data_IF_838028518361
#
_entry.id   IF_838028518361
#
_cell.length_a   1.000
_cell.length_b   1.000
_cell.length_c   1.000
_cell.angle_alpha   90.00
_cell.angle_beta   90.00
_cell.angle_gamma   90.00
#
_symmetry.space_group_name_H-M   'P 1'
#
loop_
_entity.id
_entity.type
_entity.pdbx_description
1 polymer ?
#
# COMPACT_ATOMS: atom_id res chain seq x y z
N UNK A 1 -29.48 -27.59 -50.68
CA UNK A 1 -28.47 -26.52 -49.74
C UNK A 1 -28.46 -27.21 -48.68
N UNK A 2 -27.28 -27.62 -47.61
CA UNK A 2 -26.66 -28.49 -46.34
C UNK A 2 -26.66 -26.44 -45.54
N UNK A 3 -27.78 -26.26 -44.71
CA UNK A 3 -27.24 -25.47 -43.70
C UNK A 3 -27.05 -25.77 -42.74
N UNK A 4 -25.77 -25.09 -42.01
CA UNK A 4 -25.14 -25.66 -40.32
C UNK A 4 -25.69 -24.44 -39.72
N UNK A 5 -25.92 -25.01 -38.27
CA UNK A 5 -26.02 -24.44 -37.11
C UNK A 5 -25.20 -24.88 -36.17
N UNK A 6 -24.64 -24.10 -34.83
CA UNK A 6 -23.67 -24.52 -34.29
C UNK A 6 -24.21 -23.66 -32.95
N UNK A 7 -24.16 -24.15 -31.99
CA UNK A 7 -24.46 -23.65 -30.21
C UNK A 7 -23.23 -23.45 -29.74
N UNK A 8 -23.12 -22.39 -29.22
CA UNK A 8 -22.05 -22.31 -27.96
C UNK A 8 -22.84 -21.62 -27.03
N UNK A 9 -21.81 -22.43 -25.64
CA UNK A 9 -22.14 -22.11 -24.31
C UNK A 9 -21.28 -20.84 -23.53
N UNK A 10 -21.60 -19.55 -23.72
CA UNK A 10 -21.22 -18.77 -22.74
C UNK A 10 -21.19 -19.48 -21.07
N UNK A 11 -20.21 -19.16 -20.39
CA UNK A 11 -19.66 -19.16 -19.33
C UNK A 11 -19.54 -18.27 -18.58
N UNK A 12 -20.78 -17.89 -18.01
CA UNK A 12 -20.35 -16.94 -17.03
C UNK A 12 -20.33 -17.37 -15.65
N UNK A 13 -19.13 -16.58 -15.19
CA UNK A 13 -18.69 -17.34 -13.79
C UNK A 13 -18.52 -15.74 -13.21
N UNK A 14 -19.75 -15.47 -12.24
CA UNK A 14 -19.74 -14.18 -11.43
C UNK A 14 -18.34 -13.91 -10.62
N UNK A 15 -18.51 -13.01 -10.10
CA UNK A 15 -17.10 -12.75 -9.37
C UNK A 15 -17.54 -12.72 -8.64
N UNK A 16 -16.71 -12.76 -7.38
CA UNK A 16 -16.98 -13.02 -6.06
C UNK A 16 -17.24 -11.25 -4.90
N UNK A 17 -17.09 -10.65 -5.87
CA UNK A 17 -17.52 -9.47 -5.29
C UNK A 17 -16.43 -8.31 -6.12
N UNK A 18 -16.22 -6.76 -5.53
CA UNK A 18 -14.99 -6.10 -6.07
C UNK A 18 -14.24 -5.95 -4.69
N UNK A 19 -13.09 -6.45 -4.48
CA UNK A 19 -12.18 -5.83 -3.19
C UNK A 19 -10.86 -5.32 -3.38
N UNK A 20 -10.82 -4.29 -2.29
CA UNK A 20 -10.06 -3.09 -2.15
C UNK A 20 -8.77 -4.43 -1.63
N UNK A 21 -7.57 -4.23 -1.88
CA UNK A 21 -6.55 -4.95 -1.56
C UNK A 21 -5.03 -4.39 -1.38
N UNK A 22 -4.68 -4.19 -0.54
CA UNK A 22 -3.13 -3.76 0.00
C UNK A 22 -2.17 -4.38 0.70
N UNK A 23 -1.34 -4.31 0.32
CA UNK A 23 0.18 -4.73 1.52
C UNK A 23 0.53 -3.60 1.99
N UNK A 24 0.36 -3.67 3.43
CA UNK A 24 0.93 -3.25 4.32
C UNK A 24 2.53 -3.79 5.21
N UNK A 25 3.11 -2.50 5.17
CA UNK A 25 4.46 -3.25 6.69
C UNK A 25 3.65 -2.08 8.36
N UNK A 26 3.72 -3.11 8.99
CA UNK A 26 3.53 -2.27 10.14
C UNK A 26 4.73 -2.26 10.89
N UNK A 27 5.92 -2.01 10.49
CA UNK A 27 7.17 -1.76 10.86
C UNK A 27 7.48 0.01 10.21
N UNK A 28 6.13 0.21 9.65
CA UNK A 28 6.84 1.34 8.36
C UNK A 28 7.25 1.05 7.18
N UNK A 29 7.74 1.89 6.34
CA UNK A 29 8.01 1.99 5.15
C UNK A 29 9.51 1.27 5.06
N UNK A 30 9.38 -0.03 3.94
CA UNK A 30 10.54 -0.54 4.24
C UNK A 30 11.67 -0.25 2.82
N UNK A 31 12.89 0.11 3.06
CA UNK A 31 14.09 0.26 2.28
C UNK A 31 14.99 -0.56 2.75
N UNK A 32 15.92 -0.82 1.68
CA UNK A 32 17.22 -0.87 1.91
C UNK A 32 18.60 -0.10 0.81
N UNK A 33 19.53 0.09 1.62
CA UNK A 33 20.38 1.06 1.43
C UNK A 33 22.19 -0.05 1.17
N UNK A 34 22.90 -0.01 0.61
CA UNK A 34 23.72 -0.66 0.41
C UNK A 34 25.20 0.42 -0.09
N UNK A 35 26.35 -0.04 0.28
CA UNK A 35 28.03 0.53 0.47
C UNK A 35 28.72 -0.32 -1.02
N UNK A 36 29.25 0.06 -1.67
CA UNK A 36 30.28 -0.04 -2.70
C UNK A 36 29.34 -0.52 -4.03
N UNK A 37 29.18 -1.77 -5.06
CA UNK A 37 29.09 -1.30 -6.39
C UNK A 37 28.06 -3.17 -6.49
N UNK A 38 27.74 -2.99 -7.38
CA UNK A 38 27.20 -4.83 -7.75
C UNK A 38 28.30 -5.25 -8.06
N UNK A 39 28.52 -6.53 -7.10
CA UNK A 39 29.63 -7.75 -7.14
C UNK A 39 30.35 -7.74 -5.76
N UNK A 40 29.89 -6.22 -5.83
CA UNK A 40 31.31 -6.36 -4.28
C UNK A 40 30.12 -5.71 -3.29
N UNK A 41 29.00 -6.11 -2.45
CA UNK A 41 28.16 -5.02 -1.55
C UNK A 41 28.84 -5.29 -0.30
N UNK A 42 28.85 -4.06 0.51
CA UNK A 42 29.63 -3.60 1.36
C UNK A 42 28.15 -3.63 2.28
N UNK A 43 28.15 -3.12 3.79
CA UNK A 43 27.26 -2.78 4.58
C UNK A 43 25.90 -2.46 3.90
N UNK A 44 24.86 -2.72 4.60
CA UNK A 44 23.26 -2.83 4.37
C UNK A 44 22.52 -2.54 5.47
N UNK A 45 22.00 -1.71 5.13
CA UNK A 45 20.71 -0.37 6.07
C UNK A 45 19.72 -0.54 5.93
N UNK A 46 18.45 -0.70 6.65
CA UNK A 46 18.80 -1.44 7.93
C UNK A 46 18.41 -2.79 7.55
N UNK A 47 19.27 -3.05 8.25
CA UNK A 47 19.80 -4.69 8.19
C UNK A 47 18.49 -5.51 8.52
N UNK A 48 17.58 -6.29 7.35
CA UNK A 48 16.74 -7.20 8.00
C UNK A 48 16.93 -8.71 8.34
N UNK A 49 18.01 -8.97 8.37
CA UNK A 49 18.09 -10.21 9.34
C UNK A 49 18.45 -10.02 10.52
N UNK A 50 18.33 -8.82 11.23
CA UNK A 50 18.07 -8.27 12.24
C UNK A 50 16.51 -7.71 12.61
N UNK A 51 16.19 -6.82 11.89
CA UNK A 51 14.62 -6.31 11.95
C UNK A 51 13.61 -7.17 11.48
N UNK A 52 14.17 -8.14 10.71
CA UNK A 52 12.89 -8.96 10.09
C UNK A 52 11.09 -8.75 10.15
N UNK A 53 11.10 -7.49 9.49
CA UNK A 53 9.56 -6.49 9.11
C UNK A 53 8.90 -7.63 8.61
N UNK A 54 8.04 -7.36 8.50
CA UNK A 54 6.72 -8.34 8.46
C UNK A 54 5.65 -7.05 7.34
N UNK A 55 5.07 -8.27 6.46
CA UNK A 55 4.15 -7.21 5.20
C UNK A 55 3.09 -8.03 6.04
N UNK A 56 1.79 -7.03 5.82
CA UNK A 56 0.63 -8.25 5.83
C UNK A 56 -0.19 -7.42 4.91
N UNK A 57 -1.44 -8.64 4.02
CA UNK A 57 -2.19 -8.72 3.17
C UNK A 57 -3.43 -8.35 3.83
N UNK A 58 -4.26 -7.66 3.08
CA UNK A 58 -5.31 -6.84 4.22
C UNK A 58 -6.71 -6.63 2.42
N UNK A 59 -7.40 -7.60 2.45
CA UNK A 59 -8.59 -7.78 1.52
C UNK A 59 -9.49 -7.29 2.42
N UNK A 60 -10.29 -5.66 1.89
CA UNK A 60 -11.34 -5.16 1.77
C UNK A 60 -12.57 -5.57 1.12
N UNK A 61 -13.39 -6.68 1.49
CA UNK A 61 -14.65 -7.00 0.58
C UNK A 61 -15.63 -5.44 0.68
N UNK A 62 -16.05 -5.37 -1.06
CA UNK A 62 -17.03 -4.19 -1.33
C UNK A 62 -18.09 -4.39 -0.67
N UNK A 63 -18.71 -5.72 0.48
CA UNK A 63 -19.20 -5.99 0.80
C UNK A 63 -19.94 -5.39 2.01
N UNK A 64 -21.24 -5.00 2.44
CA UNK A 64 -21.63 -4.75 3.81
C UNK A 64 -21.19 -5.94 4.85
N UNK A 65 -21.33 -6.88 4.91
CA UNK A 65 -21.45 -7.85 6.15
C UNK A 65 -19.98 -8.31 6.12
N UNK A 66 -19.12 -8.15 5.01
CA UNK A 66 -17.72 -9.18 5.92
C UNK A 66 -16.96 -8.22 5.81
N UNK A 67 -16.60 -6.41 5.20
CA UNK A 67 -15.98 -5.97 5.90
C UNK A 67 -14.33 -6.16 5.20
N UNK A 68 -13.34 -6.75 6.47
CA UNK A 68 -12.53 -7.24 6.10
C UNK A 68 -12.66 -8.59 5.42
N UNK A 69 -12.57 -9.25 4.55
CA UNK A 69 -12.34 -10.19 4.15
C UNK A 69 -10.94 -11.37 4.61
N UNK A 70 -11.42 -12.53 4.93
CA UNK A 70 -10.37 -13.18 4.85
C UNK A 70 -9.99 -14.10 3.62
N UNK A 71 -8.99 -14.06 3.23
CA UNK A 71 -8.60 -15.24 1.97
C UNK A 71 -8.38 -16.19 2.75
N UNK A 72 -9.08 -17.57 1.77
CA UNK A 72 -8.43 -18.71 2.23
C UNK A 72 -7.31 -19.41 1.70
N UNK A 73 -6.70 -18.68 0.64
CA UNK A 73 -5.29 -18.72 0.68
C UNK A 73 -4.78 -17.40 0.09
N UNK A 74 -3.28 -17.56 0.09
CA UNK A 74 -2.37 -16.48 -0.11
C UNK A 74 -0.99 -17.20 -0.59
N UNK A 75 -1.01 -16.75 -1.80
CA UNK A 75 0.47 -17.40 -2.75
C UNK A 75 1.17 -15.75 -2.34
N UNK A 76 2.46 -15.46 -2.46
CA UNK A 76 3.49 -14.82 -2.77
C UNK A 76 4.00 -14.55 -3.28
N UNK A 77 4.99 -13.49 -4.17
CA UNK A 77 5.72 -13.61 -5.33
C UNK A 77 7.06 -12.61 -4.72
N UNK A 78 7.65 -12.48 -5.21
CA UNK A 78 9.13 -11.96 -5.07
C UNK A 78 9.96 -11.71 -6.59
N UNK A 79 9.83 -10.52 -6.94
CA UNK A 79 10.05 -9.77 -8.64
C UNK A 79 9.41 -10.65 -9.21
N UNK A 80 8.04 -10.96 -9.34
CA UNK A 80 6.82 -12.01 -10.14
C UNK A 80 7.75 -13.37 -9.95
N UNK A 81 8.31 -13.89 -9.38
CA UNK A 81 9.09 -15.49 -9.23
C UNK A 81 7.73 -15.65 -7.23
N UNK A 82 6.99 -16.98 -7.85
CA UNK A 82 6.35 -17.48 -6.69
C UNK A 82 7.20 -17.63 -5.69
N UNK A 83 6.84 -18.07 -4.45
CA UNK A 83 7.95 -17.87 -3.35
C UNK A 83 7.20 -19.65 -3.12
N UNK A 84 8.21 -20.67 -2.97
CA UNK A 84 7.61 -21.91 -2.44
C UNK A 84 8.23 -22.26 -1.07
N UNK A 85 7.24 -23.19 -0.10
CA UNK A 85 7.69 -22.85 1.45
C UNK A 85 7.96 -24.60 1.81
N UNK A 86 9.29 -24.49 2.51
CA UNK A 86 8.85 -25.64 3.96
C UNK A 86 9.60 -25.65 4.98
N UNK A 87 8.43 -26.23 6.01
CA UNK A 87 8.60 -25.73 6.96
C UNK A 87 8.61 -24.23 7.54
N UNK A 88 7.64 -23.60 6.51
CA UNK A 88 6.94 -22.11 6.62
C UNK A 88 8.41 -21.03 6.14
N UNK A 89 9.61 -22.07 6.00
CA UNK A 89 10.28 -20.58 4.91
C UNK A 89 10.69 -21.04 3.67
N UNK A 90 11.13 -19.81 3.11
CA UNK A 90 11.17 -19.83 1.45
C UNK A 90 12.34 -20.59 1.10
N UNK A 91 12.08 -21.71 0.20
CA UNK A 91 13.09 -22.56 -0.64
C UNK A 91 13.63 -21.99 -2.22
N UNK A 92 13.20 -20.76 -2.36
CA UNK A 92 13.47 -20.30 -3.99
C UNK A 92 14.99 -20.29 -3.34
N UNK A 93 15.88 -19.86 -4.73
CA UNK A 93 17.17 -19.31 -4.93
C UNK A 93 17.18 -18.39 -5.47
N UNK A 94 17.44 -16.99 -4.65
CA UNK A 94 17.94 -15.83 -5.16
C UNK A 94 19.17 -15.28 -4.94
N UNK A 95 19.62 -15.31 -6.42
CA UNK A 95 21.33 -14.92 -6.36
C UNK A 95 22.35 -15.75 -5.74
N UNK A 96 21.59 -17.06 -5.37
CA UNK A 96 22.70 -18.05 -4.56
C UNK A 96 22.49 -17.99 -3.37
N UNK A 97 21.62 -17.17 -2.92
CA UNK A 97 20.94 -17.53 -1.33
C UNK A 97 19.38 -17.95 -1.43
N UNK A 98 19.02 -18.69 -0.10
CA UNK A 98 17.81 -19.22 0.21
C UNK A 98 17.42 -18.31 1.69
N UNK A 99 15.94 -18.85 1.87
CA UNK A 99 15.57 -18.79 3.20
C UNK A 99 14.96 -16.88 3.40
N UNK A 100 15.37 -16.61 2.20
CA UNK A 100 14.44 -14.96 2.31
C UNK A 100 13.44 -15.03 3.58
N UNK A 101 12.08 -15.20 3.16
CA UNK A 101 10.91 -15.02 3.17
C UNK A 101 10.66 -16.25 4.36
N UNK A 102 9.67 -15.93 5.36
CA UNK A 102 8.90 -17.04 6.12
C UNK A 102 7.64 -16.68 6.19
N UNK A 103 6.32 -17.39 5.71
CA UNK A 103 4.93 -17.08 5.10
C UNK A 103 4.48 -17.45 7.51
N UNK A 104 3.59 -16.38 7.22
CA UNK A 104 3.33 -15.87 8.55
C UNK A 104 1.76 -16.45 8.48
N UNK A 105 1.21 -17.55 9.46
CA UNK A 105 0.26 -18.07 9.58
C UNK A 105 -1.30 -17.22 9.87
N UNK A 106 -2.28 -17.06 9.70
CA UNK A 106 -3.07 -16.54 9.86
C UNK A 106 -3.58 -16.66 11.25
N UNK A 107 -3.63 -15.11 12.18
CA UNK A 107 -3.55 -14.80 13.74
C UNK A 107 -4.68 -14.60 13.66
N UNK A 108 -5.99 -14.79 14.46
CA UNK A 108 -7.25 -14.21 14.74
C UNK A 108 -7.37 -13.26 15.75
N UNK A 109 -7.67 -12.12 15.92
CA UNK A 109 -7.65 -10.76 16.47
C UNK A 109 -6.68 -10.01 16.70
N UNK A 110 -5.68 -10.35 15.65
CA UNK A 110 -4.62 -9.07 15.57
C UNK A 110 -5.00 -8.55 13.81
N UNK A 111 -6.44 -8.56 13.43
CA UNK A 111 -6.88 -7.99 12.22
C UNK A 111 -6.95 -9.10 11.16
N UNK A 112 -6.80 -10.66 11.41
CA UNK A 112 -7.27 -11.51 9.84
C UNK A 112 -6.99 -11.45 9.03
N UNK A 113 -5.31 -11.05 8.99
CA UNK A 113 -4.76 -11.00 7.71
C UNK A 113 -3.94 -12.32 7.60
N UNK A 114 -3.38 -12.28 6.13
CA UNK A 114 -2.25 -13.53 5.69
C UNK A 114 -0.81 -12.48 5.90
N UNK A 115 0.27 -12.72 6.46
CA UNK A 115 1.30 -12.66 6.73
C UNK A 115 2.40 -13.27 5.76
N UNK A 116 3.79 -12.25 5.61
CA UNK A 116 5.32 -12.87 5.11
C UNK A 116 6.33 -11.83 6.15
N UNK A 117 6.90 -12.63 6.34
CA UNK A 117 8.15 -11.83 7.52
C UNK A 117 9.34 -11.73 6.43
N UNK A 118 10.35 -11.39 6.30
CA UNK A 118 11.36 -11.39 5.55
C UNK A 118 12.72 -11.09 6.83
N UNK A 119 13.29 -12.46 6.45
CA UNK A 119 14.35 -12.90 7.09
C UNK A 119 15.84 -12.35 7.37
N UNK A 120 16.12 -11.98 5.53
CA UNK A 120 17.07 -11.53 4.91
C UNK A 120 17.63 -10.17 4.43
N UNK A 121 18.46 -9.80 3.93
CA UNK A 121 18.47 -8.60 3.28
C UNK A 121 18.37 -9.21 1.67
N UNK A 122 17.50 -8.44 0.96
CA UNK A 122 17.02 -8.24 -0.47
C UNK A 122 17.99 -7.73 -1.08
N UNK A 123 19.03 -7.38 -1.03
CA UNK A 123 20.07 -6.53 -1.82
C UNK A 123 20.50 -7.22 -2.70
N UNK A 124 21.07 -8.32 -2.11
CA UNK A 124 21.65 -9.29 -3.22
C UNK A 124 20.69 -10.40 -3.90
N UNK A 125 19.61 -10.21 -3.40
CA UNK A 125 18.51 -11.61 -3.55
C UNK A 125 17.82 -10.54 -4.86
N UNK A 126 17.64 -9.58 -4.70
CA UNK A 126 17.22 -8.71 -5.77
C UNK A 126 18.54 -8.04 -6.82
N UNK A 127 19.50 -8.46 -6.83
CA UNK A 127 20.77 -8.09 -7.88
C UNK A 127 21.08 -6.31 -7.30
N UNK A 128 20.74 -5.64 -5.81
CA UNK A 128 21.34 -4.79 -6.29
C UNK A 128 20.39 -3.40 -6.74
N UNK A 129 19.21 -4.01 -7.21
CA UNK A 129 18.10 -3.16 -7.99
C UNK A 129 16.93 -3.20 -6.71
N UNK A 130 15.70 -1.95 -7.30
CA UNK A 130 14.73 -2.20 -6.23
C UNK A 130 13.59 -3.24 -6.85
N UNK A 131 13.04 -4.20 -5.72
CA UNK A 131 12.19 -5.09 -5.77
C UNK A 131 10.48 -5.12 -5.40
N UNK A 132 10.21 -6.29 -5.93
CA UNK A 132 8.34 -6.18 -5.42
C UNK A 132 8.44 -7.56 -4.52
N UNK A 133 7.39 -7.25 -3.86
CA UNK A 133 6.57 -8.30 -3.03
C UNK A 133 4.91 -8.31 -3.97
N UNK A 134 4.27 -9.38 -3.89
CA UNK A 134 3.27 -9.39 -4.57
C UNK A 134 2.68 -10.67 -3.56
N UNK A 135 1.60 -10.15 -3.48
CA UNK A 135 0.25 -11.38 -2.46
C UNK A 135 -0.64 -11.52 -3.57
N UNK A 136 -0.95 -12.89 -4.19
CA UNK A 136 -1.91 -13.45 -5.02
C UNK A 136 -2.75 -14.41 -3.84
N UNK A 137 -3.99 -13.44 -3.34
CA UNK A 137 -5.22 -14.01 -2.83
C UNK A 137 -6.00 -14.75 -3.06
N UNK A 138 -6.67 -15.89 -2.38
CA UNK A 138 -8.37 -16.59 -3.31
C UNK A 138 -9.15 -16.10 -1.98
N UNK A 139 -10.45 -15.54 -2.46
CA UNK A 139 -11.69 -15.06 -1.77
C UNK A 139 -12.75 -15.87 -2.51
N UNK A 140 -13.63 -16.39 -1.21
CA UNK A 140 -14.34 -17.29 -1.31
C UNK A 140 -16.01 -16.88 -0.70
N UNK A 141 -16.69 -16.99 -1.97
CA UNK A 141 -18.34 -16.50 -1.07
C UNK A 141 -19.01 -17.27 -1.67
N UNK A 142 -20.10 -18.51 -1.03
CA UNK A 142 -20.72 -19.37 -1.62
C UNK A 142 -19.67 -20.58 -2.19
N UNK A 143 -20.55 -20.42 -3.29
CA UNK A 143 -19.41 -21.69 -4.13
C UNK A 143 -18.70 -21.38 -5.22
N UNK A 144 -18.17 -19.41 -5.31
CA UNK A 144 -17.40 -18.59 -6.26
C UNK A 144 -16.12 -18.74 -5.66
N UNK A 145 -15.06 -19.17 -6.65
CA UNK A 145 -13.74 -18.34 -5.81
C UNK A 145 -13.34 -17.28 -7.17
N UNK A 146 -12.86 -16.34 -6.61
CA UNK A 146 -11.80 -14.95 -6.77
C UNK A 146 -10.85 -14.73 -7.02
N UNK A 147 -9.59 -14.25 -7.37
CA UNK A 147 -8.38 -14.20 -7.21
C UNK A 147 -8.32 -12.37 -7.11
N UNK A 148 -7.72 -12.17 -5.92
CA UNK A 148 -7.30 -10.37 -5.65
C UNK A 148 -5.87 -10.22 -5.25
N UNK A 149 -5.22 -9.29 -5.72
CA UNK A 149 -3.63 -9.14 -5.61
C UNK A 149 -3.58 -7.88 -5.15
N UNK A 150 -2.22 -7.61 -4.67
CA UNK A 150 -1.44 -6.23 -4.07
C UNK A 150 -0.14 -6.73 -4.03
N UNK A 151 0.46 -5.18 -4.29
CA UNK A 151 2.15 -5.49 -4.56
C UNK A 151 2.70 -4.21 -3.74
N UNK A 152 3.79 -4.79 -3.14
CA UNK A 152 4.28 -4.00 -2.04
C UNK A 152 5.86 -3.43 -2.97
N UNK A 153 6.00 -2.54 -3.06
CA UNK A 153 7.60 -1.99 -4.05
C UNK A 153 8.36 -1.89 -2.30
N UNK A 154 9.72 -2.12 -2.89
CA UNK A 154 10.91 -2.18 -1.46
C UNK A 154 11.50 -1.16 -2.48
N UNK A 155 11.95 0.06 -2.68
CA UNK A 155 13.08 0.61 -2.87
C UNK A 155 14.56 -0.17 -2.17
N UNK A 156 15.65 -0.05 -3.00
CA UNK A 156 16.78 -0.74 -2.77
C UNK A 156 17.95 0.18 -3.52
N UNK A 157 18.83 0.90 -3.13
CA UNK A 157 19.55 1.82 -3.55
C UNK A 157 21.14 1.90 -2.99
N UNK A 158 21.98 2.39 -3.44
CA UNK A 158 23.03 2.65 -3.09
C UNK A 158 23.57 4.16 -2.19
N UNK A 159 24.01 3.46 -0.82
CA UNK A 159 24.03 4.56 0.11
C UNK A 159 24.91 5.91 -0.41
N UNK A 160 24.56 7.51 0.01
CA UNK A 160 24.83 8.27 -0.76
C UNK A 160 25.79 9.38 0.24
N UNK A 161 25.70 8.97 1.60
CA UNK A 161 25.66 9.54 3.04
C UNK A 161 24.50 9.11 3.41
N UNK A 162 24.54 9.35 4.92
CA UNK A 162 23.50 9.25 5.67
C UNK A 162 22.46 9.97 6.44
N UNK A 163 21.39 9.89 5.22
CA UNK A 163 20.34 11.19 5.55
C UNK A 163 19.46 10.33 6.66
N UNK A 164 18.68 10.82 7.30
CA UNK A 164 17.15 10.63 8.17
C UNK A 164 16.69 9.97 7.68
N UNK A 165 16.37 9.03 7.84
CA UNK A 165 14.80 7.96 7.45
C UNK A 165 13.76 8.52 8.23
N UNK A 166 12.68 8.91 7.95
CA UNK A 166 11.69 9.10 9.05
C UNK A 166 10.46 8.39 8.39
N UNK A 167 9.66 7.05 9.08
CA UNK A 167 8.70 6.15 8.46
C UNK A 167 7.63 6.34 9.11
N UNK A 168 6.42 6.47 9.20
CA UNK A 168 5.00 5.95 10.22
C UNK A 168 5.03 4.65 9.95
N UNK A 169 5.16 3.85 11.34
CA UNK A 169 5.28 2.74 11.77
C UNK A 169 3.54 2.75 12.57
N UNK A 170 3.06 0.98 12.49
CA UNK A 170 1.57 1.26 13.25
C UNK A 170 2.39 1.73 14.30
N UNK A 171 1.67 1.80 15.70
CA UNK A 171 1.10 2.09 17.39
C UNK A 171 0.46 1.21 17.64
N UNK A 172 -0.29 0.76 16.90
CA UNK A 172 -1.13 -0.85 17.85
C UNK A 172 -1.15 -1.58 16.86
N UNK A 173 -2.12 -2.92 17.37
CA UNK A 173 -2.12 -4.06 16.42
C UNK A 173 -3.86 -3.71 15.21
N UNK A 174 -4.03 -2.95 15.30
CA UNK A 174 -4.82 -1.92 14.32
C UNK A 174 -4.27 -1.95 13.01
N UNK A 175 -2.92 -1.88 12.64
CA UNK A 175 -1.84 -1.40 12.20
C UNK A 175 -2.63 0.11 11.02
N UNK A 176 -2.96 0.09 10.20
CA UNK A 176 -3.51 1.75 9.64
C UNK A 176 -4.58 0.88 9.36
N UNK A 177 -5.67 0.07 9.74
CA UNK A 177 -7.27 -0.04 9.24
C UNK A 177 -8.06 0.10 10.18
N UNK A 178 -9.14 0.62 10.46
CA UNK A 178 -10.19 0.82 11.54
C UNK A 178 -11.06 -0.15 10.72
N UNK A 179 -11.53 -1.06 11.54
CA UNK A 179 -12.49 -1.94 11.40
C UNK A 179 -13.80 -1.85 12.04
N UNK A 180 -13.92 -1.10 13.01
CA UNK A 180 -15.03 -0.84 14.07
C UNK A 180 -15.54 0.37 13.85
N UNK A 181 -16.89 1.02 14.12
CA UNK A 181 -17.82 2.04 13.88
C UNK A 181 -17.26 2.95 15.06
N UNK A 182 -16.63 4.12 14.57
CA UNK A 182 -16.07 4.92 16.00
C UNK A 182 -14.88 3.85 16.32
N UNK A 183 -13.94 3.27 15.86
CA UNK A 183 -12.85 2.80 16.35
C UNK A 183 -11.60 3.71 16.15
N UNK A 184 -10.61 3.38 15.98
CA UNK A 184 -9.59 4.02 16.13
C UNK A 184 -8.27 2.68 15.81
N UNK A 185 -6.95 3.91 14.98
CA UNK A 185 -5.87 3.07 15.06
C UNK A 185 -4.43 3.97 15.69
N UNK A 186 -3.16 3.75 15.83
CA UNK A 186 -2.54 4.32 16.53
C UNK A 186 -1.18 4.84 15.16
N UNK A 187 -0.81 5.62 14.63
CA UNK A 187 0.03 6.19 13.94
C UNK A 187 1.56 6.53 14.75
N UNK A 188 2.50 5.94 14.59
CA UNK A 188 4.17 6.36 15.14
C UNK A 188 4.69 6.93 14.69
N UNK A 189 5.66 7.75 14.44
CA UNK A 189 6.81 8.54 13.98
C UNK A 189 7.38 7.73 14.03
N UNK A 190 8.43 7.15 13.50
CA UNK A 190 9.90 6.16 13.62
C UNK A 190 11.11 7.08 12.65
N UNK A 191 12.35 7.32 13.16
CA UNK A 191 13.35 7.66 12.72
C UNK A 191 14.59 7.10 12.72
N UNK A 192 15.07 7.00 11.52
CA UNK A 192 16.44 6.14 11.69
C UNK A 192 17.78 7.11 11.02
N UNK A 193 18.94 6.63 11.12
CA UNK A 193 19.94 7.64 10.99
C UNK A 193 20.84 5.57 10.83
N UNK A 194 21.35 5.93 9.77
CA UNK A 194 22.10 4.44 8.78
C UNK A 194 21.53 3.22 9.60
N UNK A 195 20.02 3.04 9.56
CA UNK A 195 19.30 2.02 10.51
C UNK A 195 19.21 1.57 11.81
N UNK A 196 20.04 2.91 12.35
CA UNK A 196 19.68 2.95 14.19
C UNK A 196 18.77 3.83 14.33
N UNK A 197 18.00 3.26 15.45
CA UNK A 197 17.00 4.44 15.40
C UNK A 197 17.20 5.65 16.58
N UNK A 198 17.02 6.82 15.69
CA UNK A 198 17.12 8.19 16.80
C UNK A 198 15.89 8.20 17.77
N UNK A 199 15.85 8.35 18.94
CA UNK A 199 15.24 8.63 20.02
C UNK A 199 15.13 9.79 20.99
N UNK A 200 16.16 11.12 20.55
CA UNK A 200 16.39 12.27 21.28
C UNK A 200 15.96 13.60 20.69
N UNK A 201 15.44 14.36 20.92
CA UNK A 201 15.51 15.71 20.52
C UNK A 201 14.55 15.75 19.20
N UNK A 202 13.73 15.03 19.03
CA UNK A 202 13.21 14.88 17.85
C UNK A 202 11.71 15.93 18.60
N UNK A 203 11.43 16.07 17.57
CA UNK A 203 9.72 17.19 17.73
C UNK A 203 9.14 16.90 16.36
N UNK A 204 7.17 16.62 15.76
CA UNK A 204 6.68 15.93 14.97
C UNK A 204 5.91 17.21 15.11
N UNK A 205 5.37 17.00 13.92
CA UNK A 205 3.78 17.89 13.12
C UNK A 205 3.12 17.12 12.43
N UNK A 206 1.58 16.64 12.84
CA UNK A 206 1.37 15.75 11.59
C UNK A 206 0.04 16.43 10.97
N UNK A 207 0.02 16.34 10.08
CA UNK A 207 -1.21 16.45 8.95
C UNK A 207 -1.87 15.54 8.10
N UNK A 208 -3.07 15.85 8.27
CA UNK A 208 -3.85 15.10 7.18
C UNK A 208 -4.47 16.00 5.79
N UNK A 209 -4.17 15.15 4.55
CA UNK A 209 -4.26 15.56 3.41
C UNK A 209 -5.88 15.67 3.40
N UNK A 210 -6.22 17.10 2.59
CA UNK A 210 -7.95 17.89 2.21
C UNK A 210 -7.76 18.41 1.49
N UNK A 211 -8.54 17.75 0.63
CA UNK A 211 -8.51 17.63 -0.96
C UNK A 211 -6.98 17.66 -1.60
N UNK A 212 -6.30 18.74 -1.26
CA UNK A 212 -5.65 18.81 -2.28
C UNK A 212 -4.05 19.40 -1.76
N UNK A 213 -4.39 19.42 -0.38
CA UNK A 213 -3.42 20.35 0.51
C UNK A 213 -3.34 19.43 2.11
N UNK A 214 -2.00 19.62 2.29
CA UNK A 214 -1.49 18.97 3.85
C UNK A 214 -2.19 19.93 4.68
N UNK A 215 -3.30 19.78 5.42
CA UNK A 215 -3.76 20.76 7.17
C UNK A 215 -3.21 20.01 8.47
N UNK A 216 -2.66 21.30 9.09
CA UNK A 216 -2.26 20.62 10.19
C UNK A 216 -3.21 20.29 10.79
N UNK A 217 -2.49 19.42 11.62
CA UNK A 217 -3.70 18.58 12.69
C UNK A 217 -3.41 19.51 14.09
N UNK A 218 -3.89 20.40 14.59
CA UNK A 218 -3.90 21.42 15.46
C UNK A 218 -3.31 20.77 17.05
N UNK A 219 -2.46 21.17 17.38
CA UNK A 219 -1.66 20.13 18.94
C UNK A 219 -1.41 18.96 18.58
N UNK A 220 -1.29 18.28 17.60
CA UNK A 220 -0.82 17.56 17.59
C UNK A 220 0.69 16.76 17.39
N UNK A 221 1.64 17.16 18.58
CA UNK A 221 2.98 17.23 17.82
C UNK A 221 3.37 15.96 19.07
N UNK A 222 3.05 15.07 19.39
CA UNK A 222 3.48 13.82 20.16
C UNK A 222 4.07 12.23 18.75
N UNK A 223 5.01 11.88 19.04
CA UNK A 223 5.69 10.98 18.22
C UNK A 223 4.25 9.86 17.21
N UNK A 224 3.36 10.05 18.10
CA UNK A 224 2.00 8.90 17.71
C UNK A 224 0.73 10.09 17.45
N UNK A 225 0.05 9.72 16.86
CA UNK A 225 -1.07 10.52 16.13
C UNK A 225 -2.09 8.97 16.83
N UNK A 226 -3.20 9.29 17.36
CA UNK A 226 -4.57 8.95 17.24
C UNK A 226 -5.46 8.98 16.05
N UNK A 227 -5.85 8.19 15.05
CA UNK A 227 -6.41 8.45 13.82
C UNK A 227 -7.97 7.78 14.33
N UNK A 228 -8.85 8.44 14.37
CA UNK A 228 -10.09 8.05 14.47
C UNK A 228 -11.06 7.74 13.16
N UNK A 229 -11.95 6.97 13.19
CA UNK A 229 -13.00 6.94 12.09
C UNK A 229 -13.19 8.44 11.60
N UNK A 230 -13.69 8.95 12.52
CA UNK A 230 -14.20 10.76 11.77
C UNK A 230 -13.31 11.62 11.26
N UNK A 231 -11.98 10.80 11.40
CA UNK A 231 -11.01 11.56 10.49
C UNK A 231 -10.80 10.94 9.26
N UNK A 232 -11.18 10.01 8.89
CA UNK A 232 -11.27 9.32 7.97
C UNK A 232 -12.28 8.97 7.11
N UNK A 233 -12.36 9.62 5.59
CA UNK A 233 -13.20 9.52 4.87
C UNK A 233 -13.48 8.55 3.52
N UNK A 234 -13.23 6.75 4.80
CA UNK A 234 -13.68 5.39 3.88
C UNK A 234 -11.47 5.58 3.75
N UNK A 235 -10.92 6.50 3.19
CA UNK A 235 -9.30 6.55 3.12
C UNK A 235 -8.80 7.70 3.07
N UNK A 236 -7.66 7.98 4.17
CA UNK A 236 -7.26 9.26 4.36
C UNK A 236 -5.85 9.31 4.48
N UNK A 237 -4.96 10.08 4.14
CA UNK A 237 -3.75 9.38 4.21
C UNK A 237 -2.81 11.28 5.13
N UNK A 238 -2.48 10.53 5.85
CA UNK A 238 -1.44 11.22 7.54
C UNK A 238 -0.21 11.69 6.79
N UNK A 239 0.44 12.56 7.26
CA UNK A 239 1.95 12.94 7.06
C UNK A 239 2.39 13.70 8.58
N UNK A 240 3.61 12.88 8.29
CA UNK A 240 4.45 13.27 9.41
C UNK A 240 5.46 14.03 9.48
N UNK A 241 5.62 15.28 10.02
CA UNK A 241 7.01 15.92 9.26
C UNK A 241 7.47 15.78 11.01
N UNK A 242 9.22 15.51 10.47
CA UNK A 242 10.19 15.76 11.90
C UNK A 242 11.15 16.12 12.03
N UNK A 243 11.51 16.84 13.06
CA UNK A 243 12.26 17.81 13.29
C UNK A 243 13.55 17.51 14.19
N UNK A 244 14.45 17.36 13.91
CA UNK A 244 15.76 17.34 15.07
C UNK A 244 16.27 18.85 15.54
N UNK A 245 16.02 19.27 16.95
CA UNK A 245 16.86 20.30 17.49
C UNK A 245 16.10 21.62 16.50
N UNK A 246 15.03 21.63 16.24
CA UNK A 246 14.29 22.51 15.01
C UNK A 246 14.68 22.74 13.50
N UNK A 247 15.33 21.95 13.17
CA UNK A 247 15.96 21.59 11.39
C UNK A 247 14.54 20.21 11.14
N UNK A 248 14.07 20.30 10.45
CA UNK A 248 13.87 19.50 9.87
C UNK A 248 14.32 18.24 8.91
N UNK A 249 14.12 16.99 9.59
CA UNK A 249 14.81 16.11 9.13
C UNK A 249 14.56 15.05 8.18
N UNK A 250 13.01 14.92 7.82
CA UNK A 250 12.39 14.37 7.20
C UNK A 250 10.96 13.93 7.08
N UNK A 251 9.77 13.69 6.46
CA UNK A 251 8.67 13.83 6.63
C UNK A 251 8.54 12.42 5.69
N UNK A 252 7.10 11.44 6.43
CA UNK A 252 6.91 10.40 5.48
C UNK A 252 5.04 10.73 5.74
N UNK A 253 4.37 9.73 4.80
CA UNK A 253 2.83 9.31 4.50
C UNK A 253 2.10 8.29 4.94
N UNK A 254 1.57 8.37 5.67
CA UNK A 254 1.14 7.01 5.67
C UNK A 254 -0.54 6.76 5.35
N UNK A 255 -1.25 6.34 4.83
CA UNK A 255 -2.59 6.17 4.46
C UNK A 255 -3.07 5.14 5.55
N UNK A 256 -4.56 5.44 6.13
CA UNK A 256 -5.74 4.78 6.94
C UNK A 256 -6.58 4.42 6.13
N UNK A 257 -6.91 3.23 6.43
CA UNK A 257 -8.55 2.76 5.66
C UNK A 257 -9.03 2.59 6.99
N UNK A 258 -10.86 3.42 6.61
CA UNK A 258 -11.92 2.67 7.81
C UNK A 258 -13.28 1.85 7.03
N UNK A 259 -12.46 0.41 7.45
CA UNK A 259 -13.05 -0.55 6.82
C UNK A 259 -14.21 -0.52 7.34
N UNK A 260 -15.35 0.12 8.20
CA UNK A 260 -16.25 0.56 8.95
C UNK A 260 -17.24 1.35 7.89
N UNK A 261 -16.87 2.24 7.20
CA UNK A 261 -17.63 2.93 6.18
C UNK A 261 -18.61 2.43 5.73
N UNK A 262 -19.89 2.66 5.62
CA UNK A 262 -20.66 2.26 4.29
C UNK A 262 -20.42 2.50 3.17
N UNK A 263 -19.90 3.31 2.68
CA UNK A 263 -19.59 3.70 1.77
C UNK A 263 -18.08 3.65 1.34
N UNK A 264 -18.02 2.97 -0.15
CA UNK A 264 -16.48 3.22 -1.14
C UNK A 264 -16.39 3.93 -2.05
N UNK A 265 -15.33 3.94 -2.44
CA UNK A 265 -15.40 5.00 -4.02
C UNK A 265 -14.58 3.66 -5.15
N UNK A 266 -15.06 3.42 -6.22
CA UNK A 266 -14.61 2.69 -7.26
C UNK A 266 -13.37 3.69 -8.04
N UNK A 267 -12.45 3.75 -8.05
CA UNK A 267 -11.97 4.44 -9.06
C UNK A 267 -12.24 4.14 -10.74
N UNK A 268 -12.58 3.11 -11.52
CA UNK A 268 -12.64 2.85 -12.32
C UNK A 268 -11.39 3.18 -13.26
N UNK A 269 -10.27 2.85 -13.30
CA UNK A 269 -9.40 3.65 -14.00
C UNK A 269 -9.56 2.66 -15.60
N UNK A 270 -9.57 3.54 -16.54
CA UNK A 270 -8.99 3.46 -18.26
C UNK A 270 -7.70 3.83 -18.33
N UNK A 271 -6.77 2.81 -19.23
CA UNK A 271 -7.11 1.37 -19.18
C UNK A 271 -7.29 0.71 -18.00
N UNK A 272 -7.64 -0.81 -17.73
CA UNK A 272 -8.11 -1.11 -16.40
C UNK A 272 -6.66 -1.63 -15.73
N UNK A 273 -5.39 -1.97 -16.11
CA UNK A 273 -4.25 -2.21 -15.84
C UNK A 273 -3.29 -1.09 -15.12
N UNK A 274 -3.70 0.02 -15.28
CA UNK A 274 -3.24 1.15 -15.19
C UNK A 274 -1.87 1.46 -15.51
N UNK A 275 -1.76 0.93 -16.58
CA UNK A 275 -0.30 1.18 -17.61
C UNK A 275 -0.05 1.96 -18.05
N UNK A 276 1.14 2.89 -17.70
CA UNK A 276 1.39 3.86 -19.25
C UNK A 276 3.06 3.87 -19.53
N UNK A 277 3.16 3.52 -20.64
CA UNK A 277 5.21 3.14 -21.00
C UNK A 277 5.20 4.10 -21.84
N UNK A 278 4.23 5.02 -22.92
CA UNK A 278 4.99 5.47 -23.75
C UNK A 278 4.16 7.28 -23.58
N UNK A 279 4.62 8.27 -23.89
CA UNK A 279 4.25 9.41 -24.23
C UNK A 279 3.33 9.39 -24.44
N UNK A 280 2.49 9.11 -25.39
CA UNK A 280 0.94 9.25 -25.60
C UNK A 280 -0.11 8.44 -24.34
N UNK A 281 0.82 7.75 -23.57
CA UNK A 281 -0.39 6.98 -22.27
C UNK A 281 -1.01 7.84 -21.37
N UNK A 282 -2.04 7.65 -21.32
CA UNK A 282 -2.59 8.19 -19.47
C UNK A 282 -3.42 6.98 -18.99
N UNK A 283 -3.69 7.03 -18.02
CA UNK A 283 -4.89 6.58 -17.44
C UNK A 283 -5.81 7.83 -16.79
N UNK A 284 -6.87 7.57 -16.89
CA UNK A 284 -8.17 8.31 -16.76
C UNK A 284 -8.94 7.62 -15.46
N UNK A 285 -9.01 8.06 -14.47
CA UNK A 285 -9.80 7.47 -13.20
C UNK A 285 -11.30 8.30 -13.19
N UNK A 286 -12.50 7.60 -13.48
CA UNK A 286 -13.38 7.90 -13.71
C UNK A 286 -14.54 7.55 -12.43
N UNK A 287 -14.03 7.66 -11.20
CA UNK A 287 -14.71 7.34 -9.75
C UNK A 287 -15.95 7.39 -8.97
N UNK A 288 -16.76 6.37 -8.92
CA UNK A 288 -17.89 6.30 -8.37
C UNK A 288 -18.10 6.05 -6.93
N UNK A 289 -19.15 6.71 -6.40
CA UNK A 289 -19.46 6.33 -4.90
C UNK A 289 -20.25 5.09 -5.12
N UNK A 290 -20.30 3.98 -4.09
CA UNK A 290 -20.98 3.03 -3.96
C UNK A 290 -21.44 2.64 -2.51
N UNK A 291 -22.53 2.34 -2.10
CA UNK A 291 -22.44 1.68 -0.98
C UNK A 291 -21.87 0.32 -1.00
N UNK A 292 -20.68 -0.05 -0.21
CA UNK A 292 -20.14 -1.53 -0.01
C UNK A 292 -21.14 -2.47 -0.09
N UNK A 293 -21.17 -2.83 -1.60
CA UNK A 293 -21.63 -4.51 -1.55
C UNK A 293 -22.19 -4.43 -3.20
N UNK A 294 -22.27 -3.04 -3.62
CA UNK A 294 -23.49 -2.55 -4.79
C UNK A 294 -21.99 -2.42 -5.58
N UNK A 295 -21.89 -2.59 -7.18
CA UNK A 295 -21.84 -1.90 -7.97
C UNK A 295 -22.33 -0.89 -8.44
N UNK A 296 -23.36 -0.50 -7.66
CA UNK A 296 -24.94 0.57 -8.46
C UNK A 296 -23.74 1.97 -7.67
N UNK A 297 -23.93 3.12 -8.31
CA UNK A 297 -23.80 4.10 -8.05
C UNK A 297 -24.74 4.20 -7.10
N UNK A 298 -24.49 4.88 -5.64
CA UNK A 298 -25.18 5.39 -4.34
C UNK A 298 -25.43 6.60 -4.60
N UNK A 299 -24.78 7.81 -5.18
CA UNK A 299 -24.86 8.77 -5.22
C UNK A 299 -24.39 9.54 -6.50
N UNK A 300 -24.86 10.57 -6.68
CA UNK A 300 -24.25 11.52 -7.53
C UNK A 300 -23.04 12.31 -7.03
N UNK A 301 -21.61 12.26 -7.12
CA UNK A 301 -20.57 12.98 -6.57
C UNK A 301 -19.79 13.41 -7.56
N UNK A 302 -19.19 14.79 -7.29
CA UNK A 302 -17.57 14.58 -7.94
C UNK A 302 -16.45 14.73 -6.66
N UNK A 303 -15.41 14.45 -7.34
CA UNK A 303 -13.88 14.37 -6.32
C UNK A 303 -13.41 14.95 -6.44
N UNK A 304 -12.11 15.47 -5.42
CA UNK A 304 -11.01 15.57 -5.14
C UNK A 304 -9.77 14.80 -5.69
N UNK A 305 -9.21 15.12 -6.64
CA UNK A 305 -8.05 14.42 -6.80
C UNK A 305 -6.89 14.96 -6.95
N UNK A 306 -5.72 14.46 -6.08
CA UNK A 306 -4.06 14.20 -5.84
C UNK A 306 -3.25 13.16 -6.26
N UNK A 307 -2.58 13.80 -7.30
CA UNK A 307 -1.54 13.00 -7.60
C UNK A 307 -0.61 13.15 -7.19
N UNK A 308 0.31 12.56 -6.25
CA UNK A 308 1.95 12.87 -5.92
C UNK A 308 2.63 11.40 -6.12
N UNK A 309 3.73 11.69 -5.56
CA UNK A 309 4.63 11.24 -6.27
C UNK A 309 4.86 10.47 -4.76
N UNK A 310 6.51 9.56 -4.04
CA UNK A 310 6.59 8.80 -3.12
C UNK A 310 6.56 9.41 -2.04
N UNK A 311 7.56 10.95 -2.26
CA UNK A 311 7.77 11.80 -1.19
C UNK A 311 6.93 13.21 -1.03
N UNK A 312 5.42 12.88 -1.61
CA UNK A 312 4.36 13.70 -1.41
C UNK A 312 4.39 14.74 -1.81
N UNK A 313 5.20 15.20 -3.47
CA UNK A 313 5.02 16.21 -3.65
C UNK A 313 3.67 16.21 -4.90
N UNK A 314 2.93 17.03 -5.38
CA UNK A 314 1.97 17.15 -6.05
C UNK A 314 2.35 17.26 -7.33
N UNK A 315 1.87 16.53 -8.06
CA UNK A 315 2.03 16.31 -9.57
C UNK A 315 0.93 16.56 -10.13
N UNK A 316 -0.35 16.46 -9.54
CA UNK A 316 -1.02 16.98 -10.38
C UNK A 316 -2.86 16.97 -9.58
N UNK A 317 -3.18 18.01 -9.77
CA UNK A 317 -4.87 18.03 -8.88
C UNK A 317 -6.51 18.42 -9.71
N UNK A 318 -7.32 17.73 -8.97
CA UNK A 318 -8.28 18.74 -9.78
C UNK A 318 -9.49 18.45 -8.52
N UNK A 319 -10.31 19.39 -8.56
CA UNK A 319 -10.81 20.02 -7.51
C UNK A 319 -12.57 20.00 -7.44
N UNK A 320 -13.78 19.03 -7.48
CA UNK A 320 -14.93 19.10 -8.02
C UNK A 320 -15.15 18.45 -9.13
N UNK A 321 -14.08 17.56 -9.87
CA UNK A 321 -13.91 16.89 -10.91
C UNK A 321 -14.74 15.37 -10.72
N UNK A 322 -15.53 14.86 -12.16
CA UNK A 322 -15.99 13.72 -12.13
C UNK A 322 -14.89 12.88 -12.40
N UNK A 323 -13.86 13.26 -12.96
CA UNK A 323 -12.38 12.41 -13.73
C UNK A 323 -11.55 13.33 -14.13
N UNK A 324 -10.39 12.38 -13.48
CA UNK A 324 -9.12 12.87 -13.30
C UNK A 324 -8.04 12.28 -14.64
N UNK A 325 -6.85 12.72 -15.25
CA UNK A 325 -6.32 11.99 -16.03
C UNK A 325 -4.62 11.99 -15.14
N UNK A 326 -4.45 10.93 -15.12
CA UNK A 326 -2.74 11.18 -15.06
C UNK A 326 -1.99 10.51 -16.36
N UNK A 327 -0.70 11.63 -16.44
CA UNK A 327 -0.11 11.48 -17.96
C UNK A 327 1.18 11.12 -17.67
N UNK A 328 1.47 10.85 -18.79
CA UNK A 328 3.43 10.29 -18.80
C UNK A 328 4.00 11.37 -18.15
N UNK A 329 4.04 12.38 -18.62
CA UNK A 329 4.66 14.06 -18.29
C UNK A 329 4.52 13.81 -16.18
N UNK A 330 3.60 13.11 -15.05
CA UNK A 330 3.57 13.12 -13.95
C UNK A 330 4.04 11.84 -13.88
N UNK A 331 4.11 10.90 -14.22
CA UNK A 331 5.12 9.98 -14.01
C UNK A 331 6.88 10.26 -14.16
N UNK A 332 7.02 10.67 -15.50
CA UNK A 332 8.04 11.21 -15.81
C UNK A 332 8.89 12.28 -14.59
N UNK A 333 8.15 13.38 -13.83
CA UNK A 333 8.55 14.36 -12.63
C UNK A 333 8.73 12.99 -11.54
N UNK A 334 7.69 12.24 -11.42
CA UNK A 334 8.18 11.37 -10.09
C UNK A 334 9.03 10.46 -10.39
N UNK A 335 9.42 10.27 -11.70
CA UNK A 335 10.90 9.19 -11.60
C UNK A 335 10.57 7.63 -11.10
N UNK A 336 8.66 7.94 -10.58
CA UNK A 336 8.39 6.16 -9.92
C UNK A 336 7.16 5.95 -9.94
N UNK A 337 6.65 5.26 -9.87
CA UNK A 337 4.83 5.23 -9.73
C UNK A 337 4.34 6.18 -9.00
N UNK A 338 2.91 6.85 -9.44
CA UNK A 338 1.64 7.85 -9.18
C UNK A 338 1.35 7.36 -8.26
N UNK A 339 1.26 8.28 -6.57
CA UNK A 339 -0.02 7.64 -6.60
C UNK A 339 -1.30 8.81 -6.40
N UNK A 340 -2.16 8.37 -6.84
CA UNK A 340 -3.73 8.75 -7.29
C UNK A 340 -4.43 8.98 -5.65
N UNK A 341 -4.67 10.03 -4.96
CA UNK A 341 -5.94 9.90 -4.03
C UNK A 341 -7.14 10.66 -4.48
N UNK A 342 -8.38 10.07 -4.02
CA UNK A 342 -9.59 10.81 -4.89
C UNK A 342 -10.35 10.61 -3.68
N UNK A 343 -10.92 11.41 -3.27
CA UNK A 343 -11.75 12.17 -2.07
C UNK A 343 -12.90 12.87 -2.78
N UNK A 344 -14.65 12.30 -2.18
CA UNK A 344 -15.39 12.91 -2.15
C UNK A 344 -15.31 14.22 -1.89
N UNK A 345 -16.40 15.05 -2.22
CA UNK A 345 -16.41 16.24 -2.24
C UNK A 345 -17.70 16.57 -1.19
N UNK A 346 -17.65 16.88 -0.13
CA UNK A 346 -18.40 17.34 1.06
C UNK A 346 -19.41 18.25 0.95
#
# INVERSE_FOLDING_TARGET
MSVATKQATVRFSPKAGTYTTIIQSPSGDLYQEFEGSVGAIGAISPDFSQTQPQLVFIATSSRVAEGVSVPIACDWYFNDVKLTFTNNVSTNVFNGETGHFRKLPYVAGTQDYWGLKILKNLVVAAGAAPCSIKAEATVVYGNVTDKVEAVYNIPIRRATGSPYFVTIAAGDNKYYTITEKGGSCILKAMTYQAGVAVTSSLTYKWYKLVGTAWSLISGQTAQTLTVTGDMVDSYSNFKCVVSQGGTEIGTDIQGVMDASDPYEIIPNPTPADETITEESDTVVYAPMVVKRGSTTKAMEMNFNFTAIDSVGLVLGQATNQANFTVTYAMCEQAGTDVGVYIETVS
#
